data_IF_343130065793
#
_entry.id   IF_343130065793
#
_cell.length_a   1.000
_cell.length_b   1.000
_cell.length_c   1.000
_cell.angle_alpha   90.00
_cell.angle_beta   90.00
_cell.angle_gamma   90.00
#
_symmetry.space_group_name_H-M   'P 1'
#
loop_
_entity.id
_entity.type
_entity.pdbx_description
1 polymer ?
#
# COMPACT_ATOMS: atom_id res chain seq x y z
N UNK A 1 17.15 -3.03 25.14
CA UNK A 1 17.40 -2.24 24.39
C UNK A 1 16.85 -1.36 23.18
N UNK A 2 16.72 -0.53 22.67
CA UNK A 2 16.45 0.23 21.62
C UNK A 2 17.73 0.50 20.86
N UNK A 3 17.92 -0.16 19.61
CA UNK A 3 18.89 0.36 18.72
C UNK A 3 18.49 1.14 17.30
N UNK A 4 18.27 2.34 17.23
CA UNK A 4 18.08 3.11 16.04
C UNK A 4 18.86 3.01 15.00
N UNK A 5 18.57 2.49 13.86
CA UNK A 5 19.81 2.38 12.75
C UNK A 5 19.25 0.75 11.27
N UNK A 6 19.60 1.10 10.23
CA UNK A 6 19.33 -0.40 9.68
C UNK A 6 20.38 -1.45 9.80
N UNK A 7 19.32 -2.66 10.16
CA UNK A 7 20.16 -3.51 10.81
C UNK A 7 20.82 -4.72 9.18
N UNK A 8 21.56 -5.07 9.16
CA UNK A 8 22.65 -6.24 8.09
C UNK A 8 22.97 -7.30 8.91
N UNK A 9 22.61 -8.39 8.23
CA UNK A 9 23.87 -9.66 8.44
C UNK A 9 25.07 -9.33 7.97
N UNK A 10 25.88 -9.48 9.13
CA UNK A 10 27.41 -9.79 8.51
C UNK A 10 27.25 -10.95 7.77
N UNK A 11 28.83 -11.97 7.50
CA UNK A 11 28.74 -13.17 7.05
C UNK A 11 28.82 -13.86 7.91
N UNK A 12 28.93 -13.76 9.09
CA UNK A 12 29.47 -14.81 10.52
C UNK A 12 28.06 -14.44 10.91
N UNK A 13 26.84 -14.03 10.61
CA UNK A 13 25.64 -14.04 11.28
C UNK A 13 25.07 -13.00 12.27
N UNK A 14 26.33 -12.09 12.66
CA UNK A 14 26.06 -11.19 13.33
C UNK A 14 25.68 -10.19 12.92
N UNK A 15 24.67 -9.40 13.84
CA UNK A 15 23.93 -8.39 13.41
C UNK A 15 24.58 -7.24 13.65
N UNK A 16 24.58 -6.55 12.18
CA UNK A 16 25.50 -4.99 12.31
C UNK A 16 24.80 -3.87 12.22
N UNK A 17 24.90 -2.77 13.34
CA UNK A 17 24.01 -1.56 13.31
C UNK A 17 24.73 -0.08 13.20
N UNK A 18 24.88 0.79 11.99
CA UNK A 18 25.51 1.46 12.14
C UNK A 18 27.82 1.20 12.61
N UNK A 19 27.59 0.02 12.29
CA UNK A 19 28.89 -0.76 12.69
C UNK A 19 29.23 -0.84 14.19
N UNK A 20 28.26 -0.94 14.50
CA UNK A 20 28.04 -1.95 16.00
C UNK A 20 27.50 -3.39 15.57
N UNK A 21 28.85 -3.81 16.52
CA UNK A 21 27.90 -5.41 16.49
C UNK A 21 27.11 -6.14 17.14
N UNK A 22 26.01 -6.64 17.49
CA UNK A 22 25.38 -7.14 18.32
C UNK A 22 25.26 -9.03 17.79
N UNK A 23 25.20 -9.59 18.75
CA UNK A 23 25.26 -10.92 18.98
C UNK A 23 23.68 -11.76 19.47
N UNK A 24 22.89 -12.63 18.97
CA UNK A 24 21.65 -13.40 19.65
C UNK A 24 22.10 -14.63 19.14
N UNK A 25 21.61 -15.25 20.34
CA UNK A 25 21.27 -17.08 19.72
C UNK A 25 20.20 -17.66 18.89
N UNK A 26 18.77 -16.38 19.11
CA UNK A 26 17.70 -16.40 18.31
C UNK A 26 17.62 -14.56 17.97
N UNK A 27 17.31 -14.71 16.49
CA UNK A 27 17.31 -13.69 15.64
C UNK A 27 15.55 -13.47 14.64
N UNK A 28 15.22 -12.56 15.25
CA UNK A 28 13.62 -12.43 14.22
C UNK A 28 13.55 -11.31 13.37
N UNK A 29 13.75 -11.67 12.33
CA UNK A 29 13.14 -10.98 11.31
C UNK A 29 12.14 -10.30 10.91
N UNK A 30 11.64 -9.04 11.39
CA UNK A 30 9.80 -8.63 11.32
C UNK A 30 10.11 -6.62 10.72
N UNK A 31 11.00 -6.66 9.09
CA UNK A 31 11.63 -5.55 8.66
C UNK A 31 10.20 -5.33 8.25
N UNK A 32 8.87 -5.85 7.95
CA UNK A 32 7.89 -5.25 7.20
C UNK A 32 8.10 -5.38 5.50
N UNK A 33 7.65 -4.76 5.17
CA UNK A 33 7.67 -4.48 2.85
C UNK A 33 7.29 -3.06 3.11
N UNK A 34 7.30 -2.63 1.19
CA UNK A 34 7.11 -1.20 1.12
C UNK A 34 6.56 -1.61 -0.16
N UNK A 35 5.68 -0.51 -0.88
CA UNK A 35 4.93 -0.29 -1.81
C UNK A 35 6.01 -0.23 -3.20
N UNK A 36 4.99 -1.09 -4.32
CA UNK A 36 5.92 -1.19 -5.12
C UNK A 36 5.56 -0.16 -6.38
N UNK A 37 6.24 0.44 -7.06
CA UNK A 37 6.18 1.26 -7.77
C UNK A 37 5.75 0.41 -9.59
N UNK A 38 4.81 0.76 -10.46
CA UNK A 38 5.18 -0.31 -11.82
C UNK A 38 5.80 0.63 -12.21
N UNK A 39 6.66 -0.51 -13.18
CA UNK A 39 7.77 0.25 -14.25
C UNK A 39 7.02 0.15 -15.81
N UNK A 40 6.45 1.55 -15.97
CA UNK A 40 5.35 2.01 -16.52
C UNK A 40 6.35 3.72 -17.09
N UNK A 41 6.39 3.84 -18.34
CA UNK A 41 6.52 5.65 -18.23
C UNK A 41 5.61 6.74 -17.46
N UNK A 42 6.15 7.50 -16.81
CA UNK A 42 5.21 8.23 -16.12
C UNK A 42 4.54 7.70 -14.75
N UNK A 43 5.23 6.69 -14.39
CA UNK A 43 4.91 5.97 -13.12
C UNK A 43 5.45 6.94 -12.12
N UNK A 44 6.37 7.86 -12.14
CA UNK A 44 6.74 9.08 -10.89
C UNK A 44 6.36 10.26 -10.71
N UNK A 45 5.01 10.09 -11.67
CA UNK A 45 4.15 11.53 -11.49
C UNK A 45 2.84 10.83 -10.27
N UNK A 46 3.17 9.70 -10.29
CA UNK A 46 2.06 8.58 -9.00
C UNK A 46 2.41 8.83 -7.63
N UNK A 47 1.76 8.65 -6.70
CA UNK A 47 1.69 8.10 -5.23
C UNK A 47 1.31 7.12 -4.80
N UNK A 48 1.75 6.20 -3.75
CA UNK A 48 1.72 5.29 -3.32
C UNK A 48 0.68 5.48 -2.35
N UNK A 49 0.30 4.38 -1.10
CA UNK A 49 -0.29 4.67 -0.20
C UNK A 49 0.53 5.27 1.17
N UNK A 50 1.37 5.54 0.80
CA UNK A 50 2.51 6.61 2.05
C UNK A 50 2.59 7.88 1.15
N UNK A 51 2.31 8.53 -0.04
CA UNK A 51 2.39 9.73 -0.61
C UNK A 51 0.72 9.82 0.04
N UNK A 52 0.00 9.50 -0.13
CA UNK A 52 -1.70 9.68 0.07
C UNK A 52 -1.75 9.73 1.67
N UNK A 53 -1.36 9.52 2.72
CA UNK A 53 -0.99 10.35 4.01
C UNK A 53 -0.48 11.33 4.08
N UNK A 54 0.32 11.51 2.80
CA UNK A 54 1.32 12.81 3.32
C UNK A 54 0.25 14.10 2.37
N UNK A 55 -0.93 13.71 1.60
CA UNK A 55 -1.85 14.96 0.78
C UNK A 55 -2.24 15.93 2.05
N UNK A 56 -1.95 17.09 2.09
CA UNK A 56 -2.36 18.38 2.96
C UNK A 56 -3.75 18.97 1.99
N UNK A 57 -4.07 18.80 1.00
CA UNK A 57 -5.26 19.41 0.43
C UNK A 57 -5.59 18.07 0.00
N UNK A 58 -7.72 17.94 -0.43
CA UNK A 58 -8.04 16.78 -0.87
C UNK A 58 -8.33 17.49 -2.58
N UNK A 59 -7.80 16.48 -3.29
CA UNK A 59 -7.00 16.60 -4.84
C UNK A 59 -8.90 16.08 -4.80
N UNK A 60 -9.47 17.09 -6.27
CA UNK A 60 -10.52 17.55 -7.10
C UNK A 60 -10.50 16.52 -7.74
N UNK A 61 -9.90 15.41 -8.12
CA UNK A 61 -10.06 14.33 -9.24
C UNK A 61 -8.86 13.29 -8.93
N UNK A 62 -8.88 12.08 -8.85
CA UNK A 62 -8.08 11.14 -8.34
C UNK A 62 -8.31 10.26 -9.08
N UNK A 63 -7.26 9.41 -9.86
CA UNK A 63 -7.54 7.61 -10.22
C UNK A 63 -6.42 6.93 -8.93
N UNK A 64 -7.53 5.86 -8.71
CA UNK A 64 -6.57 4.95 -8.28
C UNK A 64 -6.32 3.91 -8.88
N UNK A 65 -5.24 2.96 -8.75
CA UNK A 65 -4.81 1.81 -9.42
C UNK A 65 -4.53 0.91 -8.73
N UNK A 66 -5.34 -0.26 -8.93
CA UNK A 66 -5.71 -1.37 -7.96
C UNK A 66 -6.91 -1.81 -7.31
N UNK A 67 -7.11 -3.27 -7.27
CA UNK A 67 -8.30 -4.38 -7.07
C UNK A 67 -7.99 -4.69 -5.49
N UNK A 68 -6.86 -3.90 -4.95
CA UNK A 68 -6.93 -4.63 -3.57
C UNK A 68 -7.49 -3.86 -2.39
N UNK A 69 -7.06 -4.44 -0.97
CA UNK A 69 -8.24 -3.50 -0.21
C UNK A 69 -7.46 -1.97 -0.17
N UNK A 70 -6.35 -1.45 0.26
CA UNK A 70 -6.21 -0.46 0.08
C UNK A 70 -6.32 0.19 -1.32
N UNK A 71 -6.47 -0.46 -2.19
CA UNK A 71 -6.66 0.73 -3.04
C UNK A 71 -8.24 1.06 -2.97
N UNK A 72 -9.45 -0.20 -2.62
CA UNK A 72 -10.94 0.39 -2.17
C UNK A 72 -11.10 1.12 -1.67
N UNK A 73 -10.23 1.21 -0.01
CA UNK A 73 -10.75 1.53 1.55
C UNK A 73 -9.97 3.35 0.84
N UNK A 74 -8.99 3.67 0.26
CA UNK A 74 -8.23 5.37 0.07
C UNK A 74 -9.63 5.68 -1.08
N UNK A 75 -10.26 4.85 -1.91
CA UNK A 75 -10.60 5.55 -3.08
C UNK A 75 -11.91 5.89 -2.79
N UNK A 76 -12.53 5.02 -1.82
CA UNK A 76 -14.01 4.84 -0.93
C UNK A 76 -13.75 6.75 -0.30
N UNK A 77 -12.70 6.40 0.42
CA UNK A 77 -12.25 7.54 1.19
C UNK A 77 -12.27 9.03 0.84
N UNK A 78 -11.70 8.76 -0.65
CA UNK A 78 -12.00 9.86 -1.40
C UNK A 78 -12.70 10.96 -1.80
N UNK A 79 -13.59 9.33 -2.50
CA UNK A 79 -15.28 9.93 -3.14
C UNK A 79 -15.83 10.44 -1.88
N UNK A 80 -16.33 9.77 -0.52
CA UNK A 80 -16.92 10.21 0.50
C UNK A 80 -16.21 11.58 0.66
N UNK A 81 -14.80 12.06 0.86
CA UNK A 81 -14.60 13.54 0.91
C UNK A 81 -14.56 14.50 -0.10
N UNK A 82 -15.52 13.96 -1.68
CA UNK A 82 -15.79 14.66 -2.41
C UNK A 82 -14.79 15.00 -3.58
N UNK A 83 -13.85 14.38 -3.48
CA UNK A 83 -12.95 13.97 -4.83
C UNK A 83 -13.66 13.06 -6.35
N UNK A 84 -13.61 13.31 -7.15
CA UNK A 84 -14.23 13.19 -8.42
C UNK A 84 -13.49 11.74 -8.64
N UNK A 85 -13.54 10.07 -8.00
CA UNK A 85 -12.65 9.03 -7.82
C UNK A 85 -12.85 8.26 -9.44
N UNK A 86 -11.89 7.67 -10.13
CA UNK A 86 -11.99 6.54 -11.02
C UNK A 86 -11.17 5.01 -10.22
N UNK A 87 -11.98 4.46 -10.19
CA UNK A 87 -10.95 3.03 -9.53
C UNK A 87 -10.67 2.12 -10.90
N UNK A 88 -9.29 2.35 -11.93
CA UNK A 88 -8.96 0.97 -12.24
C UNK A 88 -8.34 -0.19 -11.69
N UNK A 89 -8.82 -1.19 -12.07
CA UNK A 89 -8.62 -2.55 -11.84
C UNK A 89 -8.39 -3.28 -12.95
N UNK A 90 -7.73 -4.56 -13.12
CA UNK A 90 -7.10 -5.50 -14.48
C UNK A 90 -7.67 -6.48 -14.25
N UNK A 91 -8.78 -6.78 -13.21
CA UNK A 91 -9.17 -8.39 -12.97
C UNK A 91 -10.96 -7.69 -12.87
N UNK A 92 -12.09 -9.00 -13.26
CA UNK A 92 -13.03 -8.33 -13.36
C UNK A 92 -14.16 -7.94 -12.18
N UNK A 93 -13.42 -7.82 -11.54
CA UNK A 93 -14.41 -7.66 -9.99
C UNK A 93 -12.76 -7.23 -8.20
N UNK A 94 -13.11 -6.15 -8.05
CA UNK A 94 -12.35 -5.65 -6.39
C UNK A 94 -12.05 -7.05 -5.72
N UNK A 95 -10.93 -6.84 -4.83
CA UNK A 95 -10.94 -7.70 -3.95
C UNK A 95 -10.39 -9.55 -4.35
N UNK A 96 -10.16 -9.51 -5.86
CA UNK A 96 -10.63 -10.67 -6.61
C UNK A 96 -10.08 -12.30 -5.77
N UNK A 97 -9.69 -12.02 -4.94
CA UNK A 97 -8.98 -13.09 -4.54
C UNK A 97 -9.72 -13.32 -2.93
N UNK A 98 -10.87 -12.31 -2.64
CA UNK A 98 -11.72 -12.81 -1.51
C UNK A 98 -12.88 -13.63 -1.99
N UNK A 99 -13.70 -13.89 -0.97
CA UNK A 99 -14.84 -14.65 -1.06
C UNK A 99 -15.21 -13.87 -2.12
N UNK A 100 -16.24 -14.82 -3.09
CA UNK A 100 -16.86 -14.51 -4.69
C UNK A 100 -18.22 -13.33 -4.36
N UNK A 101 -18.92 -13.95 -3.56
CA UNK A 101 -19.79 -13.09 -3.01
C UNK A 101 -19.81 -11.18 -2.49
N UNK A 102 -18.86 -11.47 -1.73
CA UNK A 102 -18.08 -10.57 -1.19
C UNK A 102 -17.86 -9.47 -2.26
N UNK A 103 -16.45 -10.30 -2.75
CA UNK A 103 -16.24 -9.64 -3.84
C UNK A 103 -17.35 -8.42 -5.00
N UNK A 104 -18.12 -9.42 -5.75
CA UNK A 104 -18.88 -9.26 -6.30
C UNK A 104 -19.79 -7.97 -6.01
N UNK A 105 -20.56 -8.26 -4.60
CA UNK A 105 -21.85 -7.44 -4.26
C UNK A 105 -20.57 -5.75 -3.76
N UNK A 106 -19.47 -5.82 -3.63
CA UNK A 106 -18.94 -4.51 -3.10
C UNK A 106 -17.97 -3.84 -4.70
N UNK A 107 -17.98 -4.84 -5.65
CA UNK A 107 -18.34 -4.33 -7.31
C UNK A 107 -19.39 -3.59 -7.82
N UNK A 108 -20.54 -3.90 -7.21
CA UNK A 108 -21.30 -3.87 -7.95
C UNK A 108 -22.48 -2.28 -7.02
N UNK A 109 -21.62 -2.06 -5.49
CA UNK A 109 -21.71 -0.81 -4.74
C UNK A 109 -21.05 -0.11 -5.61
N UNK A 110 -19.73 -0.44 -5.23
CA UNK A 110 -18.82 0.52 -6.30
C UNK A 110 -19.54 1.11 -7.58
N UNK A 111 -19.84 0.27 -8.41
CA UNK A 111 -20.63 0.58 -9.61
C UNK A 111 -21.17 1.76 -9.77
N UNK A 112 -22.19 1.49 -8.72
CA UNK A 112 -23.91 2.61 -8.78
C UNK A 112 -23.25 3.63 -7.94
N UNK A 113 -21.79 3.80 -7.92
CA UNK A 113 -21.92 5.25 -7.51
C UNK A 113 -21.38 5.46 -5.76
N UNK A 114 -20.95 6.04 -4.85
CA UNK A 114 -20.90 6.11 -3.47
C UNK A 114 -22.41 6.76 -2.85
N UNK A 115 -23.10 6.09 -2.21
CA UNK A 115 -24.09 6.27 -0.99
C UNK A 115 -23.80 7.37 -0.55
#
# INVERSE_FOLDING_TARGET
DLIRGKASFTKDGVIDVNGKKYFGKHILIAVGGYPKRPNVPGAEYGINSDGFFHLDVLPKRTVVVGGGYIAIELSSMLSALGSDVHLLIRKPRVLWNFDHTVSESLTESIDRGPT
#
